data_IF_285229375880
#
_entry.id   IF_285229375880
#
_cell.length_a   1.000
_cell.length_b   1.000
_cell.length_c   1.000
_cell.angle_alpha   90.00
_cell.angle_beta   90.00
_cell.angle_gamma   90.00
#
_symmetry.space_group_name_H-M   'P 1'
#
loop_
_entity.id
_entity.type
_entity.pdbx_description
1 polymer ?
#
# COMPACT_ATOMS: atom_id res chain seq x y z
N UNK A 1 -11.37 6.77 -17.10
CA UNK A 1 -11.71 5.64 -15.94
C UNK A 1 -11.54 6.62 -14.52
N UNK A 2 -12.50 6.35 -13.72
CA UNK A 2 -12.50 6.56 -12.63
C UNK A 2 -11.54 6.04 -11.62
N UNK A 3 -10.27 6.32 -12.51
CA UNK A 3 -9.19 5.56 -11.09
C UNK A 3 -8.38 6.68 -10.41
N UNK A 4 -8.45 7.79 -10.31
CA UNK A 4 -8.23 9.45 -9.93
C UNK A 4 -9.48 9.57 -8.68
N UNK A 5 -10.58 9.17 -9.12
CA UNK A 5 -11.32 9.31 -7.76
C UNK A 5 -10.98 8.29 -6.65
N UNK A 6 -10.70 6.81 -7.13
CA UNK A 6 -10.11 6.10 -6.23
C UNK A 6 -8.72 6.15 -5.66
N UNK A 7 -7.97 6.83 -6.73
CA UNK A 7 -6.94 7.07 -5.97
C UNK A 7 -6.68 8.25 -4.63
N UNK A 8 -7.81 9.14 -4.64
CA UNK A 8 -8.15 10.08 -3.82
C UNK A 8 -8.93 9.71 -2.71
N UNK A 9 -9.85 8.55 -2.79
CA UNK A 9 -10.66 7.98 -1.69
C UNK A 9 -9.55 7.08 -0.81
N UNK A 10 -8.53 6.30 -1.46
CA UNK A 10 -7.74 5.48 -1.06
C UNK A 10 -6.73 6.53 -0.30
N UNK A 11 -6.17 7.62 -0.36
CA UNK A 11 -5.23 8.39 0.00
C UNK A 11 -6.01 9.23 1.44
N UNK A 12 -7.08 9.10 1.86
CA UNK A 12 -7.67 9.45 2.62
C UNK A 12 -8.13 8.54 3.32
N UNK A 13 -8.42 7.10 3.33
CA UNK A 13 -8.68 5.89 3.82
C UNK A 13 -6.79 5.30 4.31
N UNK A 14 -6.47 5.68 4.00
CA UNK A 14 -4.54 4.98 4.01
C UNK A 14 -4.24 6.59 5.61
N UNK A 15 -4.39 7.70 4.62
CA UNK A 15 -4.15 8.71 6.48
C UNK A 15 -5.41 8.44 7.13
N UNK A 16 -6.55 8.48 7.59
CA UNK A 16 -7.83 7.70 8.44
C UNK A 16 -6.98 6.44 9.31
N UNK A 17 -6.55 5.69 8.83
CA UNK A 17 -6.60 4.08 8.78
C UNK A 17 -5.12 4.34 9.58
N UNK A 18 -4.02 5.29 9.40
CA UNK A 18 -2.83 5.56 9.71
C UNK A 18 -2.99 6.02 10.92
N UNK A 19 -4.05 7.57 11.07
CA UNK A 19 -4.08 8.23 12.29
C UNK A 19 -5.31 7.19 13.53
N UNK A 20 -6.33 6.33 13.09
CA UNK A 20 -6.57 5.53 13.93
C UNK A 20 -6.16 4.16 14.86
N UNK A 21 -5.45 3.42 13.70
CA UNK A 21 -5.07 1.90 14.41
C UNK A 21 -3.39 2.28 14.14
N UNK A 22 -2.56 3.30 13.44
CA UNK A 22 -1.68 3.67 13.33
C UNK A 22 -0.67 2.50 12.04
N UNK A 23 0.25 3.02 11.63
CA UNK A 23 1.15 2.64 10.34
C UNK A 23 1.38 0.90 10.29
N UNK A 24 1.10 0.83 11.38
CA UNK A 24 1.79 -1.09 11.89
C UNK A 24 0.75 -2.08 11.54
N UNK A 25 -0.92 -1.26 11.87
CA UNK A 25 -2.04 -2.39 11.61
C UNK A 25 -2.13 -3.10 9.83
N UNK A 26 -2.75 -3.72 10.44
CA UNK A 26 -2.74 -5.02 8.69
C UNK A 26 -3.76 -4.26 7.53
N UNK A 27 -4.75 -3.47 8.44
CA UNK A 27 -5.27 -2.91 7.80
C UNK A 27 -5.09 -1.44 6.69
N UNK A 28 -4.31 -0.78 7.69
CA UNK A 28 -3.59 0.17 7.07
C UNK A 28 -2.50 -0.11 5.86
N UNK A 29 -2.25 -1.45 5.90
CA UNK A 29 -0.83 -1.66 4.63
C UNK A 29 -1.77 -2.00 3.73
N UNK A 30 -2.95 -3.14 4.64
CA UNK A 30 -3.83 -3.37 2.38
C UNK A 30 -4.21 -2.23 1.97
N UNK A 31 -4.95 -1.22 2.69
CA UNK A 31 -4.83 0.01 1.97
C UNK A 31 -3.98 0.88 1.12
N UNK A 32 -2.43 0.89 2.17
CA UNK A 32 -1.61 1.00 1.36
C UNK A 32 -1.31 -0.31 -0.25
N UNK A 33 -1.24 -1.06 0.35
CA UNK A 33 -1.32 -2.00 -1.29
C UNK A 33 -2.50 -1.74 -2.11
N UNK A 34 -3.66 -1.22 -2.05
CA UNK A 34 -4.85 -1.05 -2.67
C UNK A 34 -4.41 0.12 -3.82
N UNK A 35 -3.65 1.16 -2.56
CA UNK A 35 -3.29 2.52 -3.10
C UNK A 35 -2.80 2.62 -4.24
N UNK A 36 -1.11 1.33 -4.08
CA UNK A 36 -0.18 1.23 -4.73
C UNK A 36 -0.53 0.93 -5.65
N UNK A 37 -1.47 -0.06 -6.39
CA UNK A 37 -2.17 -0.59 -7.48
C UNK A 37 -2.76 0.14 -8.53
N UNK A 38 -3.80 1.08 -7.63
CA UNK A 38 -4.37 2.67 -8.47
C UNK A 38 -3.29 3.13 -8.75
N UNK A 39 -2.47 3.52 -8.23
CA UNK A 39 -1.25 4.94 -8.83
C UNK A 39 -0.39 3.63 -10.03
N UNK A 40 -0.38 2.32 -9.85
CA UNK A 40 0.17 1.40 -10.98
C UNK A 40 -0.72 1.97 -12.13
N UNK A 41 -1.76 1.32 -11.71
CA UNK A 41 -3.00 1.32 -13.21
C UNK A 41 -3.22 2.95 -13.72
N UNK A 42 -2.96 4.20 -12.90
CA UNK A 42 -2.65 5.63 -13.68
C UNK A 42 -1.18 6.09 -14.31
N UNK A 43 -0.29 4.80 -14.25
CA UNK A 43 1.17 5.40 -14.72
C UNK A 43 1.78 5.93 -13.78
N UNK A 44 1.23 6.18 -12.61
CA UNK A 44 2.44 6.80 -11.56
C UNK A 44 3.01 5.77 -10.27
N UNK A 45 4.10 5.41 -11.13
CA UNK A 45 4.92 3.98 -11.13
C UNK A 45 5.24 4.34 -9.62
N UNK A 46 6.11 5.74 -9.96
CA UNK A 46 7.17 6.18 -9.32
C UNK A 46 6.28 6.09 -7.30
N UNK A 47 5.25 6.78 -7.30
CA UNK A 47 4.81 6.67 -5.92
C UNK A 47 4.27 5.43 -6.12
N UNK A 48 3.64 4.57 -6.46
CA UNK A 48 3.53 3.37 -6.34
C UNK A 48 4.44 2.63 -5.47
N UNK A 49 5.93 2.86 -5.89
CA UNK A 49 6.82 1.96 -5.47
C UNK A 49 7.25 2.55 -4.56
N UNK A 50 7.38 3.89 -4.25
CA UNK A 50 7.85 4.51 -3.00
C UNK A 50 6.57 4.14 -1.79
N UNK A 51 5.42 4.02 -2.14
CA UNK A 51 4.45 3.38 -1.06
C UNK A 51 4.38 2.08 -0.51
N UNK A 52 4.67 0.89 -2.05
CA UNK A 52 5.21 -0.21 -1.60
C UNK A 52 6.22 -0.38 -0.76
N UNK A 53 7.32 0.07 -0.87
CA UNK A 53 8.49 -0.31 0.08
C UNK A 53 8.09 0.29 1.55
N UNK A 54 7.51 1.27 1.40
CA UNK A 54 6.80 1.66 3.36
C UNK A 54 6.39 0.38 3.43
N UNK A 55 5.38 -0.74 2.94
CA UNK A 55 4.27 -1.44 3.23
C UNK A 55 5.25 -2.52 3.61
N UNK A 56 6.01 -3.42 2.01
CA UNK A 56 7.21 -3.77 2.87
C UNK A 56 8.08 -3.99 4.39
N UNK A 57 8.77 -2.88 4.40
CA UNK A 57 9.19 -2.48 5.62
C UNK A 57 8.52 -2.77 6.86
N UNK A 58 6.85 -2.42 6.99
CA UNK A 58 6.45 -2.29 8.18
C UNK A 58 5.74 -3.90 8.15
N UNK A 59 5.65 -4.51 7.05
CA UNK A 59 4.88 -5.98 7.13
C UNK A 59 6.33 -7.01 7.70
N UNK A 60 7.65 -6.67 7.08
CA UNK A 60 8.46 -7.11 7.71
C UNK A 60 8.72 -7.20 9.28
N UNK A 61 8.68 -6.21 9.56
CA UNK A 61 8.53 -5.78 11.12
C UNK A 61 7.69 -6.45 11.86
N UNK A 62 6.57 -6.50 11.39
CA UNK A 62 5.27 -6.86 12.33
C UNK A 62 4.73 -8.09 11.93
N UNK A 63 4.61 -8.91 10.93
CA UNK A 63 4.53 -10.08 10.39
C UNK A 63 5.60 -11.26 10.24
N UNK A 64 6.74 -10.75 10.05
CA UNK A 64 7.80 -11.41 9.61
C UNK A 64 7.93 -11.57 7.75
N UNK A 65 8.48 -12.14 7.12
CA UNK A 65 8.93 -11.90 5.51
C UNK A 65 8.33 -12.99 4.55
N UNK A 66 7.21 -14.39 5.67
CA UNK A 66 6.49 -15.00 5.08
C UNK A 66 4.71 -14.80 5.04
N UNK A 67 4.79 -13.52 5.31
CA UNK A 67 3.48 -13.19 5.10
C UNK A 67 2.45 -13.17 4.06
N UNK A 68 1.16 -13.93 3.36
CA UNK A 68 1.06 -13.47 2.36
C UNK A 68 1.01 -11.99 1.45
N UNK A 69 0.56 -10.92 1.97
CA UNK A 69 0.51 -9.93 2.23
C UNK A 69 2.03 -9.09 1.43
N UNK A 70 2.80 -9.26 2.31
CA UNK A 70 4.41 -8.76 2.31
C UNK A 70 4.90 -9.57 0.69
N UNK A 71 4.49 -10.34 0.22
CA UNK A 71 4.73 -11.04 -1.14
C UNK A 71 3.96 -10.33 -1.84
N UNK A 72 2.92 -10.41 -1.88
CA UNK A 72 1.93 -9.58 -2.88
C UNK A 72 2.32 -7.99 -2.95
N UNK A 73 3.49 -7.31 -2.08
CA UNK A 73 3.59 -6.04 -1.91
C UNK A 73 5.14 -6.14 -2.93
N UNK A 74 5.94 -7.30 -2.70
CA UNK A 74 7.22 -7.46 -3.21
C UNK A 74 6.64 -7.65 -4.08
N UNK A 75 5.96 -8.18 -5.15
CA UNK A 75 5.83 -8.48 -6.43
C UNK A 75 5.32 -7.55 -7.33
N UNK A 76 4.47 -6.52 -6.54
CA UNK A 76 4.23 -5.53 -7.05
C UNK A 76 5.53 -4.23 -7.62
N UNK A 77 6.55 -4.60 -6.65
CA UNK A 77 7.70 -3.75 -6.35
C UNK A 77 8.82 -4.72 -7.64
N UNK A 78 8.87 -5.83 -7.98
CA UNK A 78 9.51 -6.61 -8.59
C UNK A 78 9.16 -6.33 -10.57
N UNK A 79 7.72 -6.30 -10.76
CA UNK A 79 7.22 -5.92 -11.89
C UNK A 79 7.63 -4.47 -12.34
#
# INVERSE_FOLDING_TARGET
>A
GRWKDAEELEMQVMKIMKRVLGTEHPDTLTSMDNLAYTLKSLGSVEDAVALMKMCVQLHSKNLGSEHPDTLSSSQTLSE
#
